data_IF_642617043707
#
_entry.id   IF_642617043707
#
_cell.length_a   1.000
_cell.length_b   1.000
_cell.length_c   1.000
_cell.angle_alpha   90.00
_cell.angle_beta   90.00
_cell.angle_gamma   90.00
#
_symmetry.space_group_name_H-M   'P 1'
#
loop_
_entity.id
_entity.type
_entity.pdbx_description
1 polymer ?
#
# COMPACT_ATOMS: atom_id res chain seq x y z
N UNK A 1 -20.99 29.51 1.19
CA UNK A 1 -19.94 28.66 0.93
C UNK A 1 -19.16 28.96 -0.32
N UNK A 2 -17.67 29.67 -0.17
CA UNK A 2 -16.88 29.56 -1.35
C UNK A 2 -17.02 28.25 -1.91
N UNK A 3 -15.85 28.40 -3.86
CA UNK A 3 -15.86 27.22 -4.39
C UNK A 3 -15.26 26.42 -3.55
N UNK A 4 -14.31 26.50 -2.66
CA UNK A 4 -12.81 25.32 -1.95
C UNK A 4 -14.16 24.41 -1.23
N UNK A 5 -15.32 25.55 0.06
CA UNK A 5 -15.92 24.42 0.71
C UNK A 5 -17.43 23.44 -0.54
N UNK A 6 -17.33 24.27 -1.47
CA UNK A 6 -18.52 23.78 -2.41
C UNK A 6 -17.93 22.09 -2.71
N UNK A 7 -16.71 22.36 -3.47
CA UNK A 7 -15.69 21.04 -3.43
C UNK A 7 -15.84 20.28 -2.67
N UNK A 8 -15.62 20.82 -1.80
CA UNK A 8 -15.25 20.13 -0.56
C UNK A 8 -16.22 18.96 0.01
N UNK A 9 -17.69 20.05 -0.13
CA UNK A 9 -18.48 18.81 0.65
C UNK A 9 -19.21 18.08 -0.46
N UNK A 10 -18.75 17.77 -2.33
CA UNK A 10 -19.32 17.30 -3.06
C UNK A 10 -18.54 16.19 -2.90
N UNK A 11 -17.26 16.32 -2.52
CA UNK A 11 -15.88 14.96 -2.55
C UNK A 11 -16.36 14.36 -0.79
N UNK A 12 -17.07 15.04 0.16
CA UNK A 12 -17.62 14.38 1.35
C UNK A 12 -18.65 13.26 1.12
N UNK A 13 -19.62 13.94 -0.04
CA UNK A 13 -20.58 13.44 -0.84
C UNK A 13 -20.48 12.45 -1.76
N UNK A 14 -19.29 11.96 -1.84
CA UNK A 14 -18.80 11.03 -3.10
C UNK A 14 -18.97 9.75 -2.60
N UNK A 15 -20.19 9.10 -2.82
CA UNK A 15 -20.17 7.58 -2.42
C UNK A 15 -20.77 6.63 -3.27
N UNK A 16 -20.17 6.27 -4.54
CA UNK A 16 -20.37 5.55 -5.20
C UNK A 16 -20.73 3.83 -4.99
N UNK A 17 -21.80 3.09 -5.68
CA UNK A 17 -22.20 1.83 -5.02
C UNK A 17 -20.73 1.20 -4.83
N UNK A 18 -20.51 -0.10 -3.96
CA UNK A 18 -19.49 -0.96 -4.55
C UNK A 18 -19.64 -1.65 -5.99
N UNK A 19 -18.74 -2.05 -6.09
CA UNK A 19 -18.97 -2.81 -7.63
C UNK A 19 -18.76 -4.59 -7.49
N UNK A 20 -17.96 -4.88 -5.81
CA UNK A 20 -18.32 -6.10 -5.44
C UNK A 20 -19.28 -6.04 -4.20
N UNK A 21 -20.34 -7.16 -3.53
CA UNK A 21 -20.78 -7.56 -2.30
C UNK A 21 -19.88 -7.63 -1.41
N UNK A 22 -19.93 -7.41 -0.44
CA UNK A 22 -19.26 -7.25 1.05
C UNK A 22 -18.93 -8.76 0.99
N UNK A 23 -20.10 -9.50 1.01
CA UNK A 23 -19.77 -11.40 1.44
C UNK A 23 -19.41 -11.82 0.44
N UNK A 24 -19.26 -11.77 -0.68
CA UNK A 24 -18.24 -12.29 -2.14
C UNK A 24 -17.00 -11.77 -1.85
N UNK A 25 -16.69 -10.48 -1.58
CA UNK A 25 -15.38 -9.79 -1.03
C UNK A 25 -14.95 -10.73 -0.05
N UNK A 26 -15.34 -10.46 1.02
CA UNK A 26 -14.45 -11.35 2.27
C UNK A 26 -14.41 -12.37 2.28
N UNK A 27 -15.79 -13.62 1.59
CA UNK A 27 -15.57 -14.98 1.24
C UNK A 27 -14.09 -15.36 0.55
N UNK A 28 -14.06 -14.50 -0.42
CA UNK A 28 -12.89 -14.24 -1.86
C UNK A 28 -11.80 -14.28 -1.03
N UNK A 29 -11.36 -13.35 -0.19
CA UNK A 29 -10.33 -12.94 0.38
C UNK A 29 -9.99 -13.77 1.66
N UNK A 30 -10.50 -14.44 2.34
CA UNK A 30 -10.60 -15.16 3.76
C UNK A 30 -10.23 -16.50 3.12
N UNK A 31 -10.52 -17.02 1.92
CA UNK A 31 -10.01 -17.97 1.77
C UNK A 31 -8.95 -17.92 0.85
N UNK A 32 -8.71 -17.22 0.01
CA UNK A 32 -6.93 -16.57 0.02
C UNK A 32 -6.16 -16.37 0.56
N UNK A 33 -6.42 -15.64 2.01
CA UNK A 33 -5.54 -15.75 2.96
C UNK A 33 -5.13 -16.90 3.83
N UNK A 34 -6.20 -17.85 4.29
CA UNK A 34 -5.74 -18.95 4.71
C UNK A 34 -4.84 -19.62 3.53
N UNK A 35 -5.11 -20.12 2.43
CA UNK A 35 -4.45 -20.87 1.88
C UNK A 35 -2.74 -20.29 1.39
N UNK A 36 -2.61 -19.42 2.00
CA UNK A 36 -0.82 -18.74 2.02
C UNK A 36 -0.80 -18.30 3.33
N UNK A 37 -1.43 -18.53 4.41
CA UNK A 37 -0.94 -18.49 5.82
C UNK A 37 0.17 -19.98 6.17
N UNK A 38 0.02 -20.75 5.40
CA UNK A 38 0.84 -22.16 5.86
C UNK A 38 1.65 -22.14 4.74
N UNK A 39 2.27 -20.92 4.01
CA UNK A 39 3.37 -21.35 2.79
C UNK A 39 4.41 -20.11 3.95
N UNK A 40 6.46 -20.79 3.88
CA UNK A 40 6.76 -20.54 4.63
C UNK A 40 7.25 -19.22 3.96
N UNK A 41 7.66 -18.58 4.55
CA UNK A 41 8.53 -17.52 4.44
C UNK A 41 9.82 -17.07 3.50
N UNK A 42 10.52 -18.01 4.16
CA UNK A 42 11.84 -18.40 3.68
C UNK A 42 12.76 -17.16 3.96
N UNK A 43 12.58 -16.23 5.28
CA UNK A 43 13.51 -15.05 5.61
C UNK A 43 14.11 -15.20 5.82
N UNK A 44 15.46 -15.00 5.03
CA UNK A 44 16.57 -14.23 4.83
C UNK A 44 16.91 -12.52 5.19
N UNK A 45 18.08 -12.61 6.44
CA UNK A 45 18.46 -11.03 6.97
C UNK A 45 19.89 -11.11 6.55
N UNK A 46 20.66 -9.88 6.04
CA UNK A 46 21.75 -10.14 5.71
C UNK A 46 22.51 -8.55 6.13
N UNK A 47 23.31 -8.39 6.86
CA UNK A 47 23.86 -7.03 7.08
C UNK A 47 24.27 -6.50 6.16
N UNK A 48 23.92 -5.05 6.11
CA UNK A 48 24.39 -4.39 5.12
C UNK A 48 25.14 -3.33 5.33
N UNK A 49 26.39 -3.05 4.86
CA UNK A 49 27.69 -1.62 5.44
C UNK A 49 26.63 0.15 5.08
N UNK A 50 26.31 0.66 5.96
CA UNK A 50 25.77 2.12 5.84
C UNK A 50 27.26 3.19 5.90
N UNK A 51 27.39 4.14 5.28
CA UNK A 51 27.54 5.39 6.01
C UNK A 51 27.01 6.03 6.73
N UNK A 52 26.16 5.64 7.18
CA UNK A 52 25.52 6.24 8.21
C UNK A 52 25.51 5.82 9.79
N UNK A 53 26.32 6.40 10.63
CA UNK A 53 26.44 5.74 11.86
C UNK A 53 25.29 5.80 12.70
N UNK A 54 24.47 6.37 12.64
CA UNK A 54 22.97 6.42 13.47
C UNK A 54 21.99 5.66 12.74
N UNK A 55 22.54 4.53 11.87
CA UNK A 55 21.47 3.58 11.41
C UNK A 55 22.15 1.88 11.07
N UNK A 56 21.38 1.18 11.44
CA UNK A 56 21.86 -0.48 11.16
C UNK A 56 21.24 -1.16 10.03
N UNK A 57 21.43 -1.55 9.30
CA UNK A 57 20.54 -1.80 7.83
C UNK A 57 21.19 -3.24 7.86
N UNK A 58 20.09 -3.82 7.43
CA UNK A 58 20.06 -5.64 6.78
C UNK A 58 19.12 -5.30 5.62
N UNK A 59 19.85 -6.25 4.59
CA UNK A 59 18.64 -6.91 3.12
C UNK A 59 18.11 -7.72 3.92
N UNK A 60 17.06 -7.92 3.09
CA UNK A 60 16.23 -8.38 3.67
C UNK A 60 15.62 -9.06 2.18
N UNK A 61 15.59 -10.81 2.63
CA UNK A 61 14.29 -11.34 1.75
C UNK A 61 13.45 -12.44 1.87
N UNK A 62 12.44 -12.31 1.18
CA UNK A 62 11.48 -13.71 1.33
C UNK A 62 10.84 -13.99 0.64
N UNK A 63 10.41 -15.34 0.25
CA UNK A 63 8.88 -15.50 -0.68
C UNK A 63 7.47 -14.92 -0.86
N UNK A 64 7.61 -14.44 -1.17
CA UNK A 64 6.35 -13.74 -2.22
C UNK A 64 4.73 -14.93 -2.30
N UNK A 65 4.31 -13.92 -3.27
CA UNK A 65 2.79 -14.87 -3.80
C UNK A 65 3.66 -16.49 -4.39
N UNK A 66 4.78 -16.14 -5.17
CA UNK A 66 4.61 -17.63 -6.65
C UNK A 66 6.06 -18.14 -6.58
N UNK A 67 6.47 -18.10 -5.28
CA UNK A 67 8.11 -18.09 -4.96
C UNK A 67 9.42 -17.09 -5.24
N UNK A 68 8.78 -16.08 -5.84
CA UNK A 68 9.72 -14.87 -6.19
C UNK A 68 10.22 -14.03 -5.19
N UNK A 69 11.45 -14.13 -5.10
CA UNK A 69 12.28 -13.66 -4.05
C UNK A 69 11.82 -11.78 -3.74
N UNK A 70 11.32 -11.53 -2.66
CA UNK A 70 10.83 -10.07 -2.49
C UNK A 70 12.10 -9.19 -1.41
N UNK A 71 12.49 -8.58 -2.74
CA UNK A 71 13.67 -7.65 -1.55
C UNK A 71 13.30 -6.53 -0.55
N UNK A 72 14.04 -6.19 0.74
CA UNK A 72 13.15 -5.18 1.10
C UNK A 72 14.58 -4.85 2.15
N UNK A 73 14.77 -3.37 2.51
CA UNK A 73 15.58 -2.92 3.35
C UNK A 73 14.97 -3.33 4.95
N UNK A 74 15.71 -3.78 5.99
CA UNK A 74 15.33 -3.18 7.57
C UNK A 74 16.28 -2.45 7.80
N UNK A 75 15.60 -1.17 8.36
CA UNK A 75 16.42 -0.41 8.85
C UNK A 75 15.71 0.07 10.44
N UNK A 76 16.97 0.48 11.16
CA UNK A 76 16.93 0.36 12.59
C UNK A 76 18.01 1.09 13.11
N UNK A 77 16.85 2.16 13.91
CA UNK A 77 18.02 3.12 14.74
C UNK A 77 19.35 2.82 15.38
N UNK A 78 20.35 3.31 15.39
CA UNK A 78 21.51 2.56 16.01
C UNK A 78 21.87 3.00 17.54
N UNK A 79 22.66 2.98 18.13
CA UNK A 79 22.58 3.14 19.91
C UNK A 79 21.84 2.94 20.81
N UNK A 80 22.23 3.42 21.79
CA UNK A 80 22.21 3.07 23.34
C UNK A 80 20.27 3.11 23.25
N UNK A 81 20.05 3.64 22.60
CA UNK A 81 18.23 3.42 22.60
C UNK A 81 17.57 2.35 22.11
N UNK A 82 18.51 1.57 20.89
CA UNK A 82 18.01 0.62 20.68
C UNK A 82 18.46 -0.87 21.39
N UNK A 83 18.98 -0.54 22.35
CA UNK A 83 20.01 -2.24 22.70
C UNK A 83 18.57 -2.76 23.77
N UNK A 84 17.91 -1.98 24.10
CA UNK A 84 16.79 -2.50 25.65
C UNK A 84 15.69 -2.64 25.08
N UNK A 85 14.74 -2.11 24.07
CA UNK A 85 13.39 -2.20 23.43
C UNK A 85 13.22 -2.55 22.17
N UNK A 86 12.15 -3.72 21.84
CA UNK A 86 11.30 -3.71 20.73
C UNK A 86 10.76 -2.42 20.17
N UNK A 87 10.81 -1.99 19.10
CA UNK A 87 10.63 -0.86 18.02
C UNK A 87 9.75 -1.20 17.66
N UNK A 88 8.51 0.32 17.60
CA UNK A 88 7.42 0.30 16.31
C UNK A 88 8.09 -0.17 14.60
N UNK A 89 7.23 -0.61 13.77
CA UNK A 89 8.30 -0.59 12.30
C UNK A 89 7.19 0.08 11.56
N UNK A 90 7.80 0.55 10.57
CA UNK A 90 6.76 0.81 9.16
C UNK A 90 7.51 0.21 7.67
N UNK A 91 6.00 -0.24 7.83
CA UNK A 91 6.16 -1.41 6.26
C UNK A 91 6.15 0.27 5.18
N UNK A 92 6.63 0.31 4.24
CA UNK A 92 6.47 0.94 3.03
C UNK A 92 6.73 0.35 1.75
N UNK A 93 5.71 0.90 1.00
CA UNK A 93 6.01 0.13 -0.47
C UNK A 93 6.53 1.59 -1.74
N UNK A 94 7.13 1.50 -3.06
CA UNK A 94 7.16 2.56 -3.56
C UNK A 94 5.68 2.77 -4.53
N UNK A 95 5.87 4.32 -5.00
CA UNK A 95 4.86 4.44 -5.99
C UNK A 95 5.02 3.92 -7.26
N UNK A 96 4.24 3.45 -8.18
CA UNK A 96 4.28 3.03 -9.64
C UNK A 96 5.67 3.25 -10.67
N UNK A 97 6.02 2.23 -10.70
CA UNK A 97 7.71 2.14 -11.46
C UNK A 97 8.68 2.29 -10.61
N UNK A 98 8.23 2.71 -9.31
CA UNK A 98 9.40 2.86 -8.52
C UNK A 98 10.10 1.83 -7.61
N UNK A 99 10.73 1.97 -6.74
CA UNK A 99 12.10 1.02 -6.06
C UNK A 99 12.01 1.08 -4.14
N UNK A 100 12.68 0.42 -3.43
CA UNK A 100 12.81 0.68 -1.89
C UNK A 100 13.88 1.57 -1.82
N UNK A 101 14.94 1.88 -2.78
CA UNK A 101 15.70 2.97 -2.59
C UNK A 101 16.55 2.86 -1.88
N UNK A 102 17.67 4.06 -1.35
CA UNK A 102 18.69 3.70 -0.46
C UNK A 102 18.19 4.12 0.82
N UNK A 103 18.44 3.65 2.11
CA UNK A 103 18.39 3.53 3.61
C UNK A 103 17.71 4.90 3.93
N UNK A 104 19.40 5.69 3.83
CA UNK A 104 18.55 7.24 4.33
C UNK A 104 17.66 8.21 3.63
N UNK A 105 16.73 7.25 2.63
CA UNK A 105 15.34 8.19 2.49
C UNK A 105 14.62 7.73 3.51
N UNK A 106 14.47 7.49 4.36
CA UNK A 106 13.34 6.39 5.19
C UNK A 106 14.17 7.30 6.51
N UNK A 107 15.38 8.34 6.76
CA UNK A 107 15.93 8.91 7.71
C UNK A 107 14.53 9.69 9.27
N UNK A 108 13.37 10.27 8.10
CA UNK A 108 12.43 10.80 9.28
C UNK A 108 11.75 9.68 10.24
N UNK A 109 11.97 8.57 9.71
CA UNK A 109 11.29 7.61 10.68
C UNK A 109 12.56 6.76 11.62
N UNK A 110 13.20 6.89 11.16
CA UNK A 110 14.36 6.56 12.30
C UNK A 110 14.92 7.53 13.48
N UNK A 111 14.74 8.76 13.10
CA UNK A 111 14.55 10.20 13.75
C UNK A 111 13.76 10.08 15.11
N UNK A 112 12.40 9.42 14.21
CA UNK A 112 11.17 9.40 15.20
C UNK A 112 10.99 8.04 15.82
N UNK A 113 11.65 7.32 15.94
CA UNK A 113 11.74 6.54 16.96
C UNK A 113 11.54 4.98 16.31
N UNK A 114 11.00 5.04 14.89
CA UNK A 114 10.42 3.74 14.58
C UNK A 114 11.41 3.32 13.91
N UNK A 115 11.53 1.69 13.45
CA UNK A 115 12.22 0.68 12.31
C UNK A 115 11.74 0.50 10.63
N UNK A 116 11.82 0.67 9.54
CA UNK A 116 11.42 0.29 8.83
C UNK A 116 11.56 -0.72 7.93
N UNK A 117 10.62 -1.18 7.35
CA UNK A 117 10.74 -2.19 6.59
C UNK A 117 10.26 -1.71 4.98
N UNK A 118 11.60 -1.20 4.11
CA UNK A 118 11.28 -0.57 2.81
C UNK A 118 10.91 -1.58 2.09
N UNK A 119 9.95 -2.26 0.94
CA UNK A 119 9.96 -3.46 0.19
C UNK A 119 9.71 -2.64 -1.06
N UNK A 120 10.52 -3.32 -1.78
CA UNK A 120 10.74 -3.20 -3.24
C UNK A 120 8.93 -3.72 -4.20
N UNK A 121 9.28 -3.29 -4.80
CA UNK A 121 7.41 -3.71 -5.73
C UNK A 121 8.08 -4.70 -6.66
N UNK A 122 7.23 -6.17 -6.87
CA UNK A 122 7.65 -7.02 -7.53
C UNK A 122 7.86 -6.26 -9.45
N UNK A 123 8.97 -6.60 -10.08
CA UNK A 123 9.03 -6.64 -11.66
C UNK A 123 9.51 -5.49 -11.89
N UNK A 124 9.46 -4.21 -10.96
CA UNK A 124 9.81 -2.63 -11.59
C UNK A 124 11.03 -2.58 -10.91
N UNK A 125 11.86 -1.24 -10.72
CA UNK A 125 12.80 -0.65 -11.12
C UNK A 125 13.93 -1.25 -9.59
N UNK A 126 13.02 -1.75 -8.31
CA UNK A 126 14.15 -2.66 -7.38
C UNK A 126 15.14 -3.95 -8.38
N UNK A 127 14.93 -4.78 -7.08
CA UNK A 127 15.75 -5.82 -7.21
C UNK A 127 14.89 -7.01 -7.60
N UNK A 128 13.68 -6.64 -6.69
CA UNK A 128 12.79 -8.00 -6.77
C UNK A 128 12.49 -8.60 -8.20
N UNK A 129 12.67 -9.44 -8.90
CA UNK A 129 11.75 -9.84 -10.17
C UNK A 129 10.55 -10.01 -9.81
N UNK A 130 10.01 -11.05 -11.25
CA UNK A 130 9.24 -11.42 -11.02
C UNK A 130 8.67 -12.91 -11.86
N UNK A 131 8.03 -13.60 -11.04
CA UNK A 131 8.10 -15.08 -11.70
C UNK A 131 6.64 -15.35 -12.12
N UNK A 132 5.72 -14.46 -12.36
CA UNK A 132 4.18 -14.11 -12.19
C UNK A 132 4.08 -15.15 -13.73
N UNK A 133 3.31 -16.15 -13.76
CA UNK A 133 2.80 -17.12 -14.90
C UNK A 133 2.04 -16.71 -15.24
N UNK A 134 2.11 -16.06 -16.79
CA UNK A 134 0.72 -15.86 -17.49
C UNK A 134 1.06 -16.72 -18.86
N UNK A 135 -0.51 -16.57 -19.17
CA UNK A 135 -0.92 -17.54 -20.92
C UNK A 135 -1.00 -16.60 -21.64
N UNK A 136 -1.53 -15.49 -21.71
CA UNK A 136 -1.60 -14.31 -22.36
C UNK A 136 -0.84 -13.05 -22.41
N UNK A 137 -0.39 -12.34 -23.68
CA UNK A 137 0.07 -11.34 -23.34
C UNK A 137 -0.10 -10.00 -22.71
N UNK A 138 0.90 -8.71 -22.29
CA UNK A 138 0.07 -7.70 -21.22
C UNK A 138 0.63 -6.86 -22.71
N UNK A 139 -0.21 -5.02 -21.69
CA UNK A 139 0.13 -4.29 -22.68
C UNK A 139 1.34 -3.78 -21.89
N UNK A 140 2.12 -2.72 -22.21
CA UNK A 140 3.59 -2.39 -21.74
C UNK A 140 3.20 -1.75 -20.45
N UNK A 141 3.81 -2.08 -19.49
CA UNK A 141 3.87 -2.35 -18.16
C UNK A 141 3.76 -3.29 -16.91
N UNK A 142 3.16 -3.04 -16.23
CA UNK A 142 2.52 -4.64 -15.57
C UNK A 142 1.50 -4.34 -14.95
N UNK A 143 0.33 -3.86 -14.75
CA UNK A 143 -0.94 -3.80 -14.42
C UNK A 143 -1.98 -4.67 -14.96
N UNK A 144 -1.81 -5.02 -16.73
CA UNK A 144 -2.60 -5.94 -17.31
C UNK A 144 -1.78 -7.66 -17.25
N UNK A 145 -0.91 -7.98 -16.81
CA UNK A 145 -0.66 -9.04 -16.54
C UNK A 145 -1.38 -10.01 -15.52
N UNK A 146 -1.77 -11.26 -16.45
CA UNK A 146 -3.18 -12.14 -15.95
C UNK A 146 -4.26 -11.44 -15.51
N UNK A 147 -4.42 -10.07 -16.25
CA UNK A 147 -5.43 -9.10 -16.11
C UNK A 147 -6.95 -9.34 -15.64
N UNK A 148 -7.39 -11.17 -16.74
CA UNK A 148 -8.17 -11.84 -17.20
C UNK A 148 -8.50 -13.14 -16.23
N UNK A 149 -7.54 -13.25 -15.61
CA UNK A 149 -7.27 -14.48 -14.45
C UNK A 149 -7.19 -13.58 -12.92
N UNK A 150 -8.07 -13.28 -12.41
CA UNK A 150 -7.87 -12.43 -10.81
C UNK A 150 -6.78 -13.33 -10.19
N UNK A 151 -7.20 -14.42 -9.63
CA UNK A 151 -6.14 -15.24 -9.25
C UNK A 151 -4.69 -15.47 -9.72
N UNK A 152 -4.35 -15.07 -10.51
CA UNK A 152 -3.02 -15.05 -11.06
C UNK A 152 -2.56 -13.87 -12.16
N UNK A 153 -3.07 -12.80 -11.47
CA UNK A 153 -2.99 -11.32 -11.74
C UNK A 153 -1.82 -10.88 -10.98
N UNK A 154 -1.32 -9.51 -11.66
CA UNK A 154 -0.63 -9.05 -11.24
C UNK A 154 -0.73 -8.12 -9.84
N UNK A 155 -2.19 -7.64 -9.66
CA UNK A 155 -2.62 -7.84 -8.60
C UNK A 155 -2.55 -8.70 -7.42
N UNK A 156 -3.13 -9.44 -7.72
CA UNK A 156 -3.08 -10.39 -6.78
C UNK A 156 -1.73 -11.08 -6.21
N UNK A 157 -0.71 -10.86 -6.70
CA UNK A 157 0.47 -11.01 -6.47
C UNK A 157 1.29 -10.14 -6.27
N UNK A 158 0.69 -8.44 -6.12
CA UNK A 158 1.12 -7.40 -4.93
C UNK A 158 0.02 -7.70 -4.00
N UNK A 159 -1.02 -8.45 -3.58
CA UNK A 159 -1.58 -8.44 -2.97
C UNK A 159 -1.25 -8.94 -1.78
N UNK A 160 -0.66 -10.57 -1.91
CA UNK A 160 0.03 -11.52 -1.28
C UNK A 160 1.34 -11.06 -1.05
N UNK A 161 1.78 -10.63 -1.81
CA UNK A 161 3.71 -9.89 -1.21
C UNK A 161 3.42 -8.87 -0.23
N UNK A 162 2.25 -7.87 -0.26
CA UNK A 162 1.82 -6.78 0.62
C UNK A 162 1.93 -7.82 2.10
N UNK A 163 0.50 -8.86 2.09
CA UNK A 163 0.42 -9.71 3.34
C UNK A 163 1.94 -10.30 3.81
N UNK A 164 2.54 -10.54 2.80
CA UNK A 164 3.91 -11.75 3.45
C UNK A 164 4.96 -10.49 4.24
N UNK A 165 4.87 -9.36 3.14
CA UNK A 165 5.96 -8.38 3.88
C UNK A 165 5.67 -8.22 5.50
N UNK A 166 4.45 -8.44 5.53
CA UNK A 166 3.77 -7.65 6.96
C UNK A 166 4.27 -8.75 7.69
N UNK A 167 3.53 -9.64 7.31
CA UNK A 167 4.45 -11.10 8.39
C UNK A 167 5.63 -11.05 8.55
N UNK A 168 6.47 -11.10 7.78
CA UNK A 168 8.45 -10.33 7.69
C UNK A 168 8.11 -9.61 9.03
N UNK A 169 7.45 -8.03 8.72
CA UNK A 169 7.90 -7.33 9.48
C UNK A 169 7.75 -7.88 10.93
N UNK A 170 6.52 -8.79 11.05
CA UNK A 170 6.47 -9.06 12.82
C UNK A 170 7.01 -10.09 13.01
N UNK A 171 8.25 -10.58 12.43
CA UNK A 171 9.34 -11.70 12.58
C UNK A 171 11.08 -11.10 12.86
N UNK A 172 10.71 -9.56 12.27
CA UNK A 172 11.95 -9.17 12.40
C UNK A 172 12.80 -8.95 13.65
N UNK A 173 13.94 -9.03 13.64
CA UNK A 173 14.85 -9.17 14.96
C UNK A 173 14.63 -7.46 15.64
N UNK A 174 14.47 -7.11 17.12
CA UNK A 174 13.81 -6.12 17.70
C UNK A 174 12.85 -5.43 17.44
N UNK A 175 11.57 -5.87 16.48
CA UNK A 175 10.47 -5.67 16.33
C UNK A 175 9.69 -6.02 17.20
N UNK A 176 8.56 -5.07 17.56
CA UNK A 176 7.43 -5.12 18.68
C UNK A 176 6.34 -5.30 17.49
N UNK A 177 5.95 -6.69 17.32
CA UNK A 177 4.59 -6.90 16.34
C UNK A 177 3.28 -6.41 16.63
N UNK A 178 3.49 -6.13 17.83
CA UNK A 178 1.82 -5.43 18.12
C UNK A 178 1.95 -3.35 17.28
N UNK A 179 3.29 -3.39 16.79
CA UNK A 179 3.00 -1.98 16.81
C UNK A 179 3.69 -1.50 15.30
N UNK A 180 2.82 -2.58 14.33
CA UNK A 180 3.05 -2.27 13.06
C UNK A 180 2.18 -1.07 12.29
N UNK A 181 3.02 -0.63 11.83
CA UNK A 181 2.66 0.63 10.85
C UNK A 181 2.68 0.58 9.08
N UNK A 182 1.98 0.50 8.44
CA UNK A 182 2.05 0.84 7.18
C UNK A 182 1.66 2.34 6.60
N UNK A 183 2.91 3.10 5.78
CA UNK A 183 2.50 4.10 4.59
C UNK A 183 3.03 4.27 3.27
N UNK A 184 2.43 4.69 2.59
CA UNK A 184 2.65 5.21 0.97
C UNK A 184 2.18 5.99 0.12
N UNK A 185 2.75 6.35 -0.92
CA UNK A 185 2.16 7.06 -2.08
C UNK A 185 1.53 6.77 -3.33
N UNK A 186 0.52 7.14 -3.97
CA UNK A 186 0.31 6.45 -5.04
C UNK A 186 0.15 5.21 -4.97
N UNK A 187 0.77 4.06 -6.18
CA UNK A 187 0.51 2.85 -5.87
C UNK A 187 0.94 2.52 -4.14
N UNK A 188 1.89 2.83 -3.26
CA UNK A 188 2.34 2.38 -2.21
C UNK A 188 1.13 2.99 -1.30
N UNK A 189 0.24 4.29 -1.74
CA UNK A 189 -0.76 4.36 -0.86
C UNK A 189 -2.17 3.58 -1.08
N UNK A 190 -2.32 2.76 -2.09
CA UNK A 190 -2.88 2.07 -2.20
C UNK A 190 -2.87 0.47 -1.62
N UNK A 191 -1.12 0.20 -1.71
CA UNK A 191 -0.79 -1.26 -1.22
C UNK A 191 -1.07 -0.71 0.16
N UNK A 192 -0.77 0.46 0.67
CA UNK A 192 -1.01 0.61 2.49
C UNK A 192 -2.39 0.20 2.85
N UNK A 193 -3.23 1.00 2.09
CA UNK A 193 -5.01 0.49 2.30
C UNK A 193 -5.61 -1.01 2.17
N UNK A 194 -4.63 -1.60 0.85
CA UNK A 194 -4.50 -2.75 0.82
C UNK A 194 -4.23 -4.10 2.09
N UNK A 195 -2.98 -3.55 2.29
CA UNK A 195 -2.65 -4.30 3.73
C UNK A 195 -3.29 -4.38 4.72
N UNK A 196 -4.10 -3.07 5.30
CA UNK A 196 -4.96 -2.51 6.26
C UNK A 196 -6.05 -3.40 6.20
N UNK A 197 -6.63 -3.82 5.25
CA UNK A 197 -7.70 -4.46 4.57
C UNK A 197 -7.15 -6.07 4.62
N UNK A 198 -6.70 -6.08 4.70
CA UNK A 198 -6.31 -7.65 4.30
C UNK A 198 -5.10 -8.51 5.80
N UNK A 199 -4.62 -7.77 6.18
CA UNK A 199 -3.77 -8.10 7.15
C UNK A 199 -4.45 -7.29 8.91
N UNK A 200 -4.93 -8.18 9.83
CA UNK A 200 -5.05 -7.37 11.17
C UNK A 200 -3.98 -7.60 11.86
N UNK A 201 -2.64 -7.15 11.82
CA UNK A 201 -1.65 -6.73 12.21
C UNK A 201 -0.88 -5.25 12.01
N UNK A 202 -1.96 -4.61 11.15
CA UNK A 202 -1.64 -2.98 11.02
C UNK A 202 -2.49 -2.48 12.00
N UNK A 203 -1.41 -1.18 12.51
CA UNK A 203 -2.20 -0.58 14.07
C UNK A 203 -2.11 0.37 13.70
N UNK A 204 -1.73 0.84 12.33
CA UNK A 204 -1.86 2.22 11.90
C UNK A 204 -1.77 2.39 10.29
N UNK A 205 -2.28 3.23 9.38
CA UNK A 205 -1.94 3.11 7.90
C UNK A 205 -1.83 4.64 7.67
N UNK A 206 -1.13 5.31 6.95
CA UNK A 206 -0.85 6.27 6.32
C UNK A 206 -1.04 6.53 4.99
N UNK A 207 -1.84 6.61 3.96
CA UNK A 207 -2.03 6.09 2.55
C UNK A 207 -2.54 7.78 2.19
N UNK A 208 -1.31 8.04 0.80
CA UNK A 208 -0.84 9.63 1.06
C UNK A 208 -1.41 9.23 -1.00
N UNK A 209 -2.16 10.16 -1.37
CA UNK A 209 -3.10 10.27 -2.68
C UNK A 209 -2.83 8.30 -3.32
N UNK A 210 -4.00 8.51 -2.77
CA UNK A 210 -3.90 6.64 -2.67
C UNK A 210 -4.68 6.00 -4.23
N UNK A 211 -3.72 5.12 -4.83
CA UNK A 211 -4.41 4.53 -6.14
C UNK A 211 -5.02 3.20 -5.30
N UNK A 212 -5.43 2.21 -6.71
CA UNK A 212 -6.37 1.23 -6.23
C UNK A 212 -8.02 1.89 -5.54
N UNK A 213 -8.43 2.68 -5.28
CA UNK A 213 -9.72 3.29 -5.28
C UNK A 213 -10.35 3.54 -6.29
N UNK A 214 -11.46 3.01 -6.56
CA UNK A 214 -12.40 3.35 -7.33
C UNK A 214 -12.18 2.93 -8.85
N UNK A 215 -11.35 2.20 -9.44
CA UNK A 215 -10.56 1.79 -10.37
C UNK A 215 -10.83 1.93 -11.86
N UNK A 216 -12.12 1.20 -11.63
CA UNK A 216 -13.29 1.64 -13.01
C UNK A 216 -13.06 3.04 -13.56
N UNK A 217 -13.62 3.96 -12.22
CA UNK A 217 -13.28 5.47 -12.73
C UNK A 217 -11.99 6.16 -13.47
N UNK A 218 -10.96 5.83 -12.40
CA UNK A 218 -9.72 5.86 -12.73
C UNK A 218 -9.08 5.29 -14.35
N UNK A 219 -9.85 4.12 -14.57
CA UNK A 219 -9.60 3.49 -16.20
C UNK A 219 -10.22 4.46 -17.10
N UNK A 220 -11.52 4.61 -16.89
CA UNK A 220 -12.06 5.84 -17.89
C UNK A 220 -11.35 7.11 -17.43
N UNK A 221 -10.80 7.77 -17.15
CA UNK A 221 -10.56 8.79 -16.61
C UNK A 221 -9.02 8.51 -16.87
N UNK A 222 -8.03 7.53 -17.26
CA UNK A 222 -6.71 7.26 -16.69
C UNK A 222 -5.68 8.17 -17.44
N UNK A 223 -4.45 8.24 -16.20
CA UNK A 223 -3.10 9.00 -17.14
C UNK A 223 -2.63 7.88 -15.90
N UNK A 224 -1.04 8.43 -16.66
CA UNK A 224 -0.05 7.31 -15.25
C UNK A 224 -0.53 5.53 -15.91
N UNK A 225 -0.12 4.89 -14.58
CA UNK A 225 -0.84 3.31 -14.85
C UNK A 225 -1.91 2.57 -15.31
N UNK A 226 -3.03 3.40 -14.88
CA UNK A 226 -4.12 3.53 -15.41
C UNK A 226 -4.43 3.36 -16.86
N UNK A 227 -3.63 3.91 -17.73
CA UNK A 227 -3.54 3.65 -19.30
C UNK A 227 -3.74 2.87 -19.44
N UNK A 228 -2.75 1.55 -19.03
CA UNK A 228 -2.40 0.50 -19.39
C UNK A 228 -4.18 -0.39 -19.39
N UNK A 229 -4.46 -0.49 -18.84
CA UNK A 229 -6.08 -1.19 -18.45
C UNK A 229 -7.16 -0.65 -19.85
N UNK A 230 -6.86 0.28 -20.04
CA UNK A 230 -7.57 1.22 -20.96
C UNK A 230 -6.88 0.68 -22.50
N UNK A 231 -5.79 0.93 -22.54
CA UNK A 231 -4.87 0.07 -23.75
C UNK A 231 -5.41 -1.14 -23.57
N UNK A 232 -5.58 -2.44 -23.06
CA UNK A 232 -5.84 -3.55 -22.91
C UNK A 232 -7.35 -3.42 -23.37
N UNK A 233 -8.64 -2.98 -22.98
CA UNK A 233 -9.80 -2.70 -23.11
C UNK A 233 -10.21 -2.32 -24.34
N UNK A 234 -9.46 -1.26 -24.91
CA UNK A 234 -9.42 -0.78 -26.34
C UNK A 234 -9.28 -1.78 -27.67
N UNK A 235 -8.21 -2.57 -27.19
CA UNK A 235 -7.78 -3.54 -27.86
C UNK A 235 -9.07 -4.87 -28.04
N UNK A 236 -9.38 -5.09 -26.42
CA UNK A 236 -10.24 -6.73 -26.34
C UNK A 236 -11.36 -5.55 -25.79
N UNK A 237 -12.72 -4.71 -26.49
CA UNK A 237 -13.29 -4.22 -26.27
C UNK A 237 -14.54 -5.59 -25.34
N UNK A 238 -14.81 -6.37 -25.94
CA UNK A 238 -15.24 -7.63 -25.53
C UNK A 238 -15.05 -8.54 -24.36
N UNK A 239 -14.01 -7.70 -23.82
CA UNK A 239 -13.29 -8.34 -22.34
C UNK A 239 -13.24 -7.63 -21.20
N UNK A 240 -14.03 -6.35 -21.90
CA UNK A 240 -14.17 -5.25 -20.31
C UNK A 240 -14.57 -5.27 -18.94
N UNK A 241 -16.41 -6.27 -19.52
CA UNK A 241 -16.39 -6.42 -18.39
C UNK A 241 -16.20 -7.66 -17.09
N UNK A 242 -14.95 -8.45 -17.81
CA UNK A 242 -14.38 -9.53 -17.40
C UNK A 242 -13.44 -8.60 -16.55
N UNK A 243 -12.36 -7.97 -17.18
CA UNK A 243 -11.56 -6.95 -16.91
C UNK A 243 -12.15 -5.85 -15.70
N UNK A 244 -13.16 -5.78 -15.49
CA UNK A 244 -13.75 -4.66 -14.52
C UNK A 244 -14.35 -5.60 -13.50
N UNK A 245 -14.52 -6.62 -13.55
CA UNK A 245 -14.88 -7.81 -12.04
C UNK A 245 -13.82 -8.23 -11.50
N UNK A 246 -12.72 -8.76 -12.46
CA UNK A 246 -11.39 -9.02 -12.02
C UNK A 246 -10.43 -8.25 -10.93
N UNK A 247 -10.60 -6.60 -11.47
CA UNK A 247 -10.56 -5.73 -10.75
C UNK A 247 -11.13 -5.13 -9.45
N UNK A 248 -12.21 -5.58 -9.68
CA UNK A 248 -13.17 -5.25 -8.30
C UNK A 248 -12.65 -5.96 -7.27
N UNK A 249 -12.21 -6.66 -7.29
CA UNK A 249 -11.38 -7.44 -5.82
C UNK A 249 -10.78 -6.88 -5.56
N UNK A 250 -9.58 -5.86 -6.11
CA UNK A 250 -8.35 -5.40 -5.69
C UNK A 250 -8.84 -3.98 -5.39
N UNK A 251 -10.08 -3.47 -5.54
CA UNK A 251 -10.48 -1.68 -5.42
C UNK A 251 -10.74 -1.42 -3.79
N UNK A 252 -10.54 -0.58 -3.35
CA UNK A 252 -10.51 -0.69 -2.00
C UNK A 252 -11.80 0.21 -1.61
N UNK A 253 -13.01 0.72 -2.43
CA UNK A 253 -13.97 1.10 -2.42
C UNK A 253 -14.92 -0.89 -1.82
N UNK A 254 -14.50 -1.44 -2.16
CA UNK A 254 -15.41 -2.96 -1.89
C UNK A 254 -14.51 -3.62 -1.15
N UNK A 255 -13.17 -3.22 -0.43
CA UNK A 255 -12.58 -3.80 0.44
C UNK A 255 -12.60 -2.80 1.72
N UNK A 256 -13.16 -1.70 2.17
CA UNK A 256 -13.08 -0.63 3.17
C UNK A 256 -13.69 -1.19 4.32
N UNK A 257 -14.57 -1.85 3.98
CA UNK A 257 -15.55 -2.42 5.33
C UNK A 257 -14.09 -3.34 6.31
N UNK A 258 -13.08 -4.07 5.88
CA UNK A 258 -12.31 -4.77 6.33
C UNK A 258 -11.28 -3.96 7.28
N UNK A 259 -11.51 -3.09 6.64
CA UNK A 259 -10.15 -1.96 7.39
C UNK A 259 -10.59 -1.81 8.51
N UNK A 260 -10.07 -2.16 9.73
CA UNK A 260 -10.23 -1.84 10.97
C UNK A 260 -9.28 -0.94 11.59
N UNK A 261 -7.79 -0.55 11.42
CA UNK A 261 -6.74 -0.07 11.94
C UNK A 261 -6.88 1.80 11.73
N UNK A 262 -6.79 2.47 12.52
CA UNK A 262 -6.25 3.82 12.64
C UNK A 262 -5.96 4.26 10.88
N UNK A 263 -6.65 5.07 9.95
CA UNK A 263 -6.40 5.96 8.86
C UNK A 263 -6.30 7.26 8.54
N UNK A 264 -5.20 7.64 8.33
CA UNK A 264 -4.50 9.16 7.79
C UNK A 264 -4.46 8.82 6.36
N UNK A 265 -5.04 9.89 5.22
CA UNK A 265 -5.54 10.01 4.11
C UNK A 265 -4.81 11.26 3.64
N UNK A 266 -4.10 11.57 2.71
CA UNK A 266 -4.14 13.06 1.63
C UNK A 266 -5.00 12.56 0.63
N UNK A 267 -4.76 13.99 -0.03
CA UNK A 267 -5.77 14.41 -1.02
C UNK A 267 -5.18 15.58 -1.99
N UNK A 268 -4.48 15.31 -3.10
CA UNK A 268 -4.62 16.43 -3.62
C UNK A 268 -5.56 16.81 -5.03
N UNK A 269 -6.02 18.08 -4.91
CA UNK A 269 -7.88 17.86 -5.37
C UNK A 269 -7.32 18.47 -6.96
N UNK A 270 -6.44 19.21 -7.77
CA UNK A 270 -5.77 18.76 -9.17
C UNK A 270 -4.48 17.60 -9.22
N UNK A 271 -4.88 16.60 -8.72
CA UNK A 271 -4.59 15.13 -9.31
C UNK A 271 -5.43 14.46 -10.32
N UNK A 272 -4.46 14.40 -11.43
CA UNK A 272 -5.10 13.98 -12.66
C UNK A 272 -4.46 12.57 -12.68
N UNK A 273 -3.70 12.02 -11.81
CA UNK A 273 -3.63 10.41 -11.01
C UNK A 273 -4.56 9.95 -10.78
N UNK A 274 -4.31 10.03 -9.70
CA UNK A 274 -5.71 9.33 -8.51
C UNK A 274 -6.15 10.43 -7.93
N UNK A 275 -7.09 10.80 -9.19
CA UNK A 275 -8.45 11.93 -8.56
C UNK A 275 -9.03 12.25 -7.17
N UNK A 276 -9.35 13.26 -6.62
CA UNK A 276 -10.09 13.11 -5.90
C UNK A 276 -11.48 12.42 -5.79
N UNK A 277 -12.13 12.29 -6.28
CA UNK A 277 -13.28 11.27 -6.81
C UNK A 277 -12.99 9.83 -6.67
N UNK A 278 -11.61 9.36 -6.73
CA UNK A 278 -11.65 8.25 -6.49
C UNK A 278 -11.18 7.71 -5.26
N UNK A 279 -10.30 8.69 -4.87
CA UNK A 279 -9.70 8.81 -2.85
C UNK A 279 -11.04 9.04 -1.92
N UNK A 280 -11.96 9.49 -2.18
CA UNK A 280 -13.12 10.35 -1.23
C UNK A 280 -14.04 9.10 -1.63
N UNK A 281 -14.51 8.51 -2.66
CA UNK A 281 -15.05 7.10 -2.66
C UNK A 281 -14.37 6.05 -1.86
N UNK A 282 -13.50 6.00 -1.74
CA UNK A 282 -12.64 4.60 -0.76
C UNK A 282 -12.41 5.11 0.95
N UNK A 283 -12.22 6.85 0.94
CA UNK A 283 -12.32 7.01 2.53
C UNK A 283 -13.56 7.30 2.85
N UNK A 284 -14.63 7.47 1.99
CA UNK A 284 -15.73 7.50 2.66
C UNK A 284 -16.70 6.33 3.09
N UNK A 285 -15.76 5.33 2.63
CA UNK A 285 -16.89 3.85 3.21
C UNK A 285 -15.52 3.07 3.93
N UNK A 286 -14.37 3.46 4.39
CA UNK A 286 -13.83 3.06 5.72
C UNK A 286 -14.75 3.49 6.72
N UNK A 287 -15.25 2.37 7.73
CA UNK A 287 -15.77 2.89 9.35
C UNK A 287 -14.73 2.76 10.41
N UNK A 288 -13.64 2.23 10.23
CA UNK A 288 -12.89 2.81 11.08
C UNK A 288 -12.67 4.18 11.55
N UNK A 289 -11.89 4.68 12.72
CA UNK A 289 -10.96 5.56 12.77
C UNK A 289 -10.23 6.57 11.54
N UNK A 290 -10.95 7.76 11.14
CA UNK A 290 -9.97 8.10 9.97
C UNK A 290 -9.83 9.53 10.27
N UNK A 291 -9.05 9.93 9.04
CA UNK A 291 -9.09 11.23 9.12
C UNK A 291 -8.15 11.76 7.24
N UNK A 292 -8.58 12.73 6.96
CA UNK A 292 -8.21 13.09 5.67
C UNK A 292 -7.65 14.60 5.62
N UNK A 293 -6.45 14.69 5.02
CA UNK A 293 -6.04 16.45 4.66
C UNK A 293 -6.32 16.65 3.29
N UNK A 294 -6.91 17.75 2.76
CA UNK A 294 -7.35 18.48 1.56
C UNK A 294 -5.89 19.24 1.57
N UNK A 295 -5.39 18.94 0.44
CA UNK A 295 -4.72 20.32 -0.62
C UNK A 295 -5.25 20.67 -1.84
N UNK A 296 -6.26 21.26 -1.52
CA UNK A 296 -6.98 22.06 -2.74
C UNK A 296 -6.18 22.33 -4.44
N UNK A 297 -4.95 22.96 -4.09
CA UNK A 297 -3.62 23.08 -4.75
C UNK A 297 -2.88 22.43 -5.44
N UNK A 298 -2.76 20.94 -5.01
CA UNK A 298 -1.99 20.12 -5.39
C UNK A 298 -2.28 18.86 -6.02
N UNK A 299 -1.67 18.91 -7.27
CA UNK A 299 -1.43 17.61 -8.03
C UNK A 299 -0.92 16.30 -7.39
N UNK A 300 -0.68 15.48 -8.22
CA UNK A 300 0.26 14.06 -7.79
C UNK A 300 1.31 14.28 -7.05
N UNK A 301 1.28 15.14 -5.88
CA UNK A 301 2.47 15.29 -4.80
C UNK A 301 2.07 15.10 -3.37
N UNK A 302 2.83 14.69 -2.77
CA UNK A 302 2.84 14.67 -1.51
C UNK A 302 3.89 16.00 -0.95
N UNK A 303 3.15 16.90 0.03
CA UNK A 303 4.09 17.81 0.59
C UNK A 303 4.41 17.32 2.15
N UNK A 304 5.88 18.49 1.72
CA UNK A 304 6.71 18.10 2.92
C UNK A 304 5.63 18.22 4.74
N UNK A 305 4.57 19.37 4.56
CA UNK A 305 4.03 19.19 5.95
C UNK A 305 2.68 18.18 6.08
N UNK A 306 2.25 17.37 4.80
CA UNK A 306 2.13 16.27 5.07
C UNK A 306 2.79 14.84 5.32
N UNK A 307 4.09 14.53 4.93
CA UNK A 307 5.05 14.09 5.65
C UNK A 307 5.17 13.87 6.98
N UNK A 308 5.08 15.19 7.69
CA UNK A 308 5.15 15.41 9.30
C UNK A 308 4.21 15.06 9.52
N UNK A 309 2.69 15.66 8.89
CA UNK A 309 1.25 15.05 10.04
C UNK A 309 1.61 13.45 9.54
N UNK A 310 2.00 12.48 8.59
CA UNK A 310 2.26 11.09 8.58
C UNK A 310 2.93 10.62 9.88
N UNK A 311 4.38 11.12 10.43
CA UNK A 311 4.78 10.78 11.23
C UNK A 311 4.12 11.07 13.10
N UNK A 312 3.57 12.21 13.07
CA UNK A 312 3.16 12.53 14.34
C UNK A 312 2.04 11.83 14.47
N UNK A 313 1.24 11.19 13.14
CA UNK A 313 -0.42 10.17 12.95
C UNK A 313 0.28 8.51 13.71
N UNK A 314 2.05 8.09 12.64
CA UNK A 314 2.24 7.16 13.50
C UNK A 314 2.89 7.17 14.96
N UNK A 315 3.25 7.81 15.19
CA UNK A 315 3.80 8.33 16.61
C UNK A 315 2.50 8.24 17.54
N UNK A 316 2.01 8.62 17.51
CA UNK A 316 0.40 8.96 18.04
C UNK A 316 -0.27 7.06 17.89
N UNK A 317 -0.12 6.63 17.07
CA UNK A 317 -0.79 4.72 16.97
C UNK A 317 -0.08 3.96 17.44
N UNK A 318 1.49 4.08 16.97
CA UNK A 318 2.29 2.90 17.29
C UNK A 318 2.88 3.33 18.30
N UNK A 319 3.40 4.47 19.11
CA UNK A 319 3.39 4.88 20.82
C UNK A 319 3.03 3.76 21.27
N UNK A 320 3.91 3.86 23.13
CA UNK A 320 3.66 3.33 24.15
C UNK A 320 2.54 3.71 25.08
N UNK A 321 1.27 3.21 24.39
CA UNK A 321 -0.06 3.72 25.54
C UNK A 321 0.62 3.90 26.85
N UNK A 322 0.67 4.77 27.08
CA UNK A 322 0.96 5.16 28.90
C UNK A 322 -0.47 4.58 29.42
N UNK A 323 -0.71 4.15 29.79
CA UNK A 323 -1.99 3.95 30.75
C UNK A 323 -1.71 5.24 31.83
N UNK A 324 -2.78 5.59 31.43
CA UNK A 324 -3.00 7.02 32.76
C UNK A 324 -4.28 6.46 33.59
#
# INVERSE_FOLDING_TARGET
MNTIQLRKRELENCRPAATLDAETANHYWDNALAEYEQKPLELVIVPEETPYPGMSVSKVSFKGFDDTLIYAWHIQPAGHAAATEQLPLIVTFPGYTGDRGYPERYSAWLLSGHAVLAVDARGQKGETGNLLPYESGAVKGWITQGIMEKERSYYMAIAMDTVRAVEVAAQLPGVDPARIGITGGSQGGGIALLAGALSKRISAIVADIPNLCRIDFGVLNSSSSLTEVADYVKRFPDRMDQVFENLSYFDIVNLAGRITAPVLMSVGWKDMVCMPETIYAAYNRIESYKEINDYPFSGHEVSEYQNRLAVEFMQKYLGKQTLL
#
